data_IF_460270628804
#
_entry.id   IF_460270628804
#
_cell.length_a   1.000
_cell.length_b   1.000
_cell.length_c   1.000
_cell.angle_alpha   90.00
_cell.angle_beta   90.00
_cell.angle_gamma   90.00
#
_symmetry.space_group_name_H-M   'P 1'
#
loop_
_entity.id
_entity.type
_entity.pdbx_description
1 polymer ?
#
# COMPACT_ATOMS: atom_id res chain seq x y z
N UNK A 1 3.94 -52.19 -25.55
CA UNK A 1 3.92 -51.18 -25.04
C UNK A 1 3.76 -50.08 -25.59
N UNK A 2 3.59 -49.94 -26.95
CA UNK A 2 2.99 -49.23 -27.95
C UNK A 2 1.75 -48.80 -27.25
N UNK A 3 0.80 -49.62 -27.32
CA UNK A 3 -0.71 -49.55 -26.69
C UNK A 3 -1.12 -48.61 -25.78
N UNK A 4 -0.14 -48.65 -24.62
CA UNK A 4 0.02 -48.02 -23.69
C UNK A 4 0.33 -46.47 -23.50
N UNK A 5 1.59 -46.13 -24.39
CA UNK A 5 2.02 -45.28 -24.36
C UNK A 5 0.34 -44.40 -25.37
N UNK A 6 -0.01 -44.62 -26.46
CA UNK A 6 -1.21 -44.62 -27.03
C UNK A 6 -2.59 -43.74 -26.31
N UNK A 7 -2.64 -44.85 -24.65
CA UNK A 7 -3.38 -45.10 -24.26
C UNK A 7 -3.18 -43.47 -23.25
N UNK A 8 -2.09 -43.08 -22.72
CA UNK A 8 -1.52 -41.87 -21.58
C UNK A 8 -2.35 -40.56 -22.97
N UNK A 9 -1.18 -40.89 -24.12
CA UNK A 9 -1.79 -39.33 -24.64
C UNK A 9 -3.47 -39.70 -25.34
N UNK A 10 -4.02 -39.92 -25.41
CA UNK A 10 -5.47 -39.77 -25.72
C UNK A 10 -6.33 -39.62 -24.12
N UNK A 11 -5.89 -39.77 -23.01
CA UNK A 11 -5.97 -39.52 -22.19
C UNK A 11 -5.95 -38.29 -21.39
N UNK A 12 -4.39 -37.49 -21.74
CA UNK A 12 -3.85 -36.56 -21.35
C UNK A 12 -4.54 -35.54 -22.36
N UNK A 13 -4.91 -35.76 -23.82
CA UNK A 13 -5.72 -34.70 -24.85
C UNK A 13 -7.18 -34.31 -24.38
N UNK A 14 -7.80 -35.66 -23.85
CA UNK A 14 -9.04 -35.90 -23.12
C UNK A 14 -9.34 -34.87 -22.28
N UNK A 15 -8.54 -34.65 -20.90
CA UNK A 15 -8.41 -33.82 -20.08
C UNK A 15 -8.28 -32.59 -19.93
N UNK A 16 -6.81 -32.24 -21.07
CA UNK A 16 -7.27 -30.94 -21.38
C UNK A 16 -7.79 -30.52 -22.53
N UNK A 17 -8.58 -31.42 -22.69
CA UNK A 17 -10.43 -30.64 -23.98
C UNK A 17 -11.07 -30.00 -22.93
N UNK A 18 -11.17 -31.37 -22.09
CA UNK A 18 -12.28 -31.20 -21.10
C UNK A 18 -11.83 -29.96 -20.35
N UNK A 19 -10.57 -29.66 -19.63
CA UNK A 19 -10.57 -28.24 -18.60
C UNK A 19 -10.47 -27.31 -19.71
N UNK A 20 -10.08 -27.10 -20.78
CA UNK A 20 -10.13 -25.83 -21.46
C UNK A 20 -11.68 -25.51 -22.06
N UNK A 21 -12.60 -26.72 -22.19
CA UNK A 21 -14.20 -26.12 -22.21
C UNK A 21 -14.81 -26.13 -21.06
N UNK A 22 -14.59 -26.42 -20.01
CA UNK A 22 -14.62 -26.03 -18.61
C UNK A 22 -14.44 -24.51 -18.35
N UNK A 23 -13.34 -24.30 -18.89
CA UNK A 23 -12.60 -22.87 -18.55
C UNK A 23 -13.25 -21.59 -19.65
N UNK A 24 -13.50 -21.92 -20.83
CA UNK A 24 -14.51 -21.19 -21.58
C UNK A 24 -16.01 -21.28 -21.30
N UNK A 25 -16.58 -22.08 -20.84
CA UNK A 25 -17.46 -22.06 -20.40
C UNK A 25 -17.83 -21.25 -19.54
N UNK A 26 -16.79 -21.30 -18.16
CA UNK A 26 -16.78 -20.74 -16.81
C UNK A 26 -16.72 -18.95 -17.99
N UNK A 27 -16.00 -18.92 -18.47
CA UNK A 27 -15.81 -17.40 -18.79
C UNK A 27 -16.89 -17.30 -19.77
N UNK A 28 -17.67 -17.86 -20.25
CA UNK A 28 -19.22 -17.46 -20.82
C UNK A 28 -20.03 -16.93 -19.65
N UNK A 29 -20.13 -17.64 -18.74
CA UNK A 29 -21.35 -18.27 -17.75
C UNK A 29 -20.82 -16.54 -16.84
N UNK A 30 -19.78 -16.41 -15.95
CA UNK A 30 -18.86 -15.58 -15.07
C UNK A 30 -18.65 -14.26 -15.55
N UNK A 31 -18.19 -14.59 -16.96
CA UNK A 31 -17.63 -13.48 -17.54
C UNK A 31 -15.93 -13.79 -16.85
N UNK A 32 -15.47 -13.01 -18.23
CA UNK A 32 -13.39 -13.23 -18.20
C UNK A 32 -13.07 -12.90 -16.78
N UNK A 33 -13.38 -11.57 -16.57
CA UNK A 33 -12.19 -11.21 -14.99
C UNK A 33 -12.47 -12.13 -14.30
N UNK A 34 -13.73 -12.55 -13.73
CA UNK A 34 -13.80 -13.45 -12.12
C UNK A 34 -12.82 -14.54 -12.25
N UNK A 35 -13.14 -15.42 -13.92
CA UNK A 35 -12.48 -16.73 -13.76
C UNK A 35 -10.88 -16.47 -13.95
N UNK A 36 -10.44 -15.48 -14.55
CA UNK A 36 -8.86 -14.87 -14.73
C UNK A 36 -8.88 -14.90 -13.42
N UNK A 37 -9.38 -13.86 -12.44
CA UNK A 37 -8.84 -13.34 -11.07
C UNK A 37 -8.87 -14.24 -10.03
N UNK A 38 -9.99 -15.56 -10.57
CA UNK A 38 -9.76 -16.95 -9.60
C UNK A 38 -8.37 -17.55 -9.50
N UNK A 39 -7.94 -17.64 -11.19
CA UNK A 39 -7.07 -18.58 -11.38
C UNK A 39 -5.83 -18.03 -11.13
N UNK A 40 -5.18 -16.56 -11.40
CA UNK A 40 -4.12 -16.22 -10.69
C UNK A 40 -4.19 -15.67 -8.96
N UNK A 41 -5.32 -16.10 -8.65
CA UNK A 41 -5.02 -16.00 -6.80
C UNK A 41 -4.00 -14.41 -6.46
N UNK A 42 -5.24 -13.52 -6.68
CA UNK A 42 -4.76 -12.64 -6.41
C UNK A 42 -4.32 -12.54 -4.35
N UNK A 43 -3.55 -12.03 -4.05
CA UNK A 43 -3.48 -12.20 -2.50
C UNK A 43 -4.55 -11.54 -1.65
N UNK A 44 -5.25 -10.24 -2.42
CA UNK A 44 -5.35 -8.81 -1.89
C UNK A 44 -7.23 -9.20 -2.06
N UNK A 45 -7.44 -10.02 -2.91
CA UNK A 45 -8.61 -10.16 -3.06
C UNK A 45 -9.65 -10.32 -2.11
N UNK A 46 -9.08 -11.42 -0.86
CA UNK A 46 -9.97 -11.40 -0.09
C UNK A 46 -10.45 -9.97 0.54
N UNK A 47 -9.04 -9.06 0.92
CA UNK A 47 -9.16 -8.18 1.78
C UNK A 47 -10.10 -6.64 0.62
N UNK A 48 -9.71 -6.67 -0.37
CA UNK A 48 -10.70 -5.80 -1.30
C UNK A 48 -12.15 -6.55 -1.17
N UNK A 49 -12.48 -7.64 -1.14
CA UNK A 49 -14.19 -8.06 -0.87
C UNK A 49 -14.25 -8.11 0.21
N UNK A 50 -13.66 -8.15 1.31
CA UNK A 50 -14.15 -8.10 2.74
C UNK A 50 -14.80 -7.47 2.77
N UNK A 51 -14.99 -6.76 4.39
CA UNK A 51 -15.84 -5.56 5.21
C UNK A 51 -15.01 -4.75 4.87
N UNK A 52 -15.44 -3.71 4.97
CA UNK A 52 -14.15 -2.70 5.17
C UNK A 52 -15.04 -1.43 6.27
N UNK A 53 -14.17 -1.04 6.91
CA UNK A 53 -13.77 -0.45 8.50
C UNK A 53 -13.86 1.17 8.11
N UNK A 54 -14.67 2.13 8.66
CA UNK A 54 -14.24 3.41 8.68
C UNK A 54 -14.06 3.63 10.03
N UNK A 55 -13.05 3.96 10.09
CA UNK A 55 -11.93 4.30 11.94
C UNK A 55 -11.41 5.61 11.56
N UNK A 56 -11.62 6.21 12.49
CA UNK A 56 -11.04 7.67 13.34
C UNK A 56 -9.43 7.22 13.86
N UNK A 57 -8.54 7.80 13.56
CA UNK A 57 -6.88 7.53 14.03
C UNK A 57 -6.37 9.17 14.63
N UNK A 58 -5.24 8.82 15.64
CA UNK A 58 -4.36 9.83 15.84
C UNK A 58 -5.50 11.13 16.05
N UNK A 59 -4.13 12.39 16.54
CA UNK A 59 -4.79 13.62 16.98
C UNK A 59 -3.57 14.64 16.12
N UNK A 60 -4.12 15.52 15.34
CA UNK A 60 -5.16 15.79 14.88
C UNK A 60 -6.04 13.93 14.28
N UNK A 61 -7.45 14.13 14.79
CA UNK A 61 -7.94 13.00 14.17
C UNK A 61 -8.11 13.14 12.50
N UNK A 62 -7.81 11.42 12.38
CA UNK A 62 -7.95 11.25 10.36
C UNK A 62 -8.90 10.08 10.58
N UNK A 63 -9.83 10.71 9.38
CA UNK A 63 -10.69 9.64 9.32
C UNK A 63 -10.30 8.95 8.40
N UNK A 64 -10.50 7.37 7.80
CA UNK A 64 -9.86 6.36 6.88
C UNK A 64 -10.96 5.05 6.63
N UNK A 65 -11.06 4.71 5.45
CA UNK A 65 -11.80 3.64 5.47
C UNK A 65 -10.87 2.30 4.77
N UNK A 66 -10.41 2.15 5.60
CA UNK A 66 -9.73 0.53 5.57
C UNK A 66 -10.04 -1.11 5.81
N UNK A 67 -9.17 -1.95 5.00
CA UNK A 67 -10.22 -3.40 4.46
C UNK A 67 -10.21 -3.88 6.23
N UNK A 68 -9.32 -3.56 7.06
CA UNK A 68 -9.76 -4.05 8.65
C UNK A 68 -9.13 -2.95 9.36
N UNK A 69 -8.93 -2.72 10.39
CA UNK A 69 -8.91 -2.03 11.58
C UNK A 69 -7.51 -1.69 11.63
N UNK A 70 -7.03 -0.72 12.01
CA UNK A 70 -5.42 -0.89 11.88
C UNK A 70 -4.96 -0.89 13.61
N UNK A 71 -3.59 -1.83 13.51
CA UNK A 71 -3.14 -1.76 15.27
C UNK A 71 -2.55 -1.08 15.60
N UNK A 72 -2.60 -0.43 16.93
CA UNK A 72 -1.68 0.57 17.24
C UNK A 72 -0.33 -0.09 17.39
N UNK A 73 0.39 0.98 17.01
CA UNK A 73 2.15 0.09 17.37
C UNK A 73 2.32 1.04 18.61
N UNK A 74 2.73 0.16 19.70
CA UNK A 74 3.36 0.97 20.73
C UNK A 74 5.14 1.34 20.60
N UNK A 75 5.41 3.11 20.43
CA UNK A 75 6.19 3.90 20.24
C UNK A 75 6.82 4.38 21.63
N UNK A 76 8.06 4.33 21.89
CA UNK A 76 8.41 4.67 23.08
C UNK A 76 8.37 6.23 23.00
N UNK A 77 7.99 7.08 22.12
CA UNK A 77 7.80 8.60 21.63
C UNK A 77 6.50 8.62 22.41
N UNK A 78 6.35 9.30 23.10
CA UNK A 78 4.24 9.86 22.97
C UNK A 78 3.75 10.60 22.15
N UNK A 79 4.64 11.28 21.33
CA UNK A 79 4.31 12.50 20.47
C UNK A 79 4.39 11.49 19.19
N UNK A 80 4.47 10.05 18.36
CA UNK A 80 4.55 9.75 17.60
C UNK A 80 3.76 8.76 18.50
N UNK A 81 2.64 8.51 16.91
CA UNK A 81 1.15 7.42 17.07
C UNK A 81 1.53 7.06 15.54
N UNK A 82 1.27 5.67 15.74
CA UNK A 82 1.80 4.68 14.80
C UNK A 82 0.93 3.80 14.85
N UNK A 83 -0.08 3.40 14.05
CA UNK A 83 -1.00 2.12 13.15
C UNK A 83 -0.50 1.19 11.99
N UNK A 84 -0.88 0.53 11.80
CA UNK A 84 -0.37 -0.54 11.26
C UNK A 84 -1.38 -1.40 10.66
N UNK A 85 -1.92 -2.15 9.38
CA UNK A 85 -2.45 -3.05 8.65
C UNK A 85 -0.56 -3.85 8.42
N UNK A 86 -1.02 -5.12 8.44
CA UNK A 86 0.17 -6.28 7.96
C UNK A 86 1.81 -5.81 8.65
N UNK A 87 2.83 -6.15 7.90
CA UNK A 87 3.86 -6.28 8.15
C UNK A 87 4.53 -5.81 6.44
N UNK A 88 5.64 -5.22 6.33
CA UNK A 88 6.10 -5.19 4.89
C UNK A 88 6.20 -6.45 3.84
N UNK A 89 6.01 -7.84 4.89
CA UNK A 89 5.93 -9.17 4.33
C UNK A 89 4.61 -9.60 3.80
N UNK A 90 3.64 -8.80 4.01
CA UNK A 90 2.36 -9.18 3.80
C UNK A 90 1.66 -8.81 2.56
N UNK A 91 0.70 -9.51 1.79
CA UNK A 91 0.57 -9.22 0.28
C UNK A 91 0.31 -7.22 -0.04
N UNK A 92 -0.42 -6.77 1.58
CA UNK A 92 -0.92 -5.28 1.67
C UNK A 92 -0.52 -4.94 2.44
N UNK A 93 0.60 -4.05 2.87
CA UNK A 93 0.68 -3.31 3.75
C UNK A 93 0.33 -1.59 4.14
N UNK A 94 -0.08 -1.24 5.20
CA UNK A 94 -0.19 -0.05 5.75
C UNK A 94 0.13 0.42 6.63
N UNK A 95 0.83 1.53 6.96
CA UNK A 95 1.67 2.18 8.03
C UNK A 95 1.15 4.03 8.08
N UNK A 96 0.15 4.11 8.92
CA UNK A 96 -0.42 5.31 9.37
C UNK A 96 0.07 6.10 10.52
N UNK A 97 1.36 6.70 10.02
CA UNK A 97 2.22 7.92 11.23
C UNK A 97 1.76 9.22 11.17
N UNK A 98 1.19 9.71 12.96
CA UNK A 98 1.35 10.90 13.59
C UNK A 98 2.49 11.54 14.14
N UNK A 99 3.57 12.30 13.46
CA UNK A 99 4.65 12.91 13.94
C UNK A 99 4.62 14.35 14.46
N UNK A 100 3.91 14.73 15.67
CA UNK A 100 3.84 15.92 16.46
C UNK A 100 4.49 16.37 17.41
N UNK A 101 5.73 16.48 16.98
CA UNK A 101 6.51 17.19 18.17
C UNK A 101 6.00 18.46 18.83
N UNK A 102 6.41 18.01 20.30
CA UNK A 102 5.70 19.10 20.99
C UNK A 102 6.72 20.50 20.77
N UNK A 103 5.74 21.46 20.78
CA UNK A 103 6.16 22.94 20.28
C UNK A 103 7.00 23.30 21.75
N UNK A 104 7.87 22.99 21.87
CA UNK A 104 9.19 23.88 22.50
C UNK A 104 9.75 24.83 21.80
N UNK A 105 9.11 25.43 20.73
CA UNK A 105 9.77 26.52 20.16
C UNK A 105 10.31 27.87 20.97
N UNK A 106 11.70 27.12 21.14
CA UNK A 106 12.23 28.41 21.33
C UNK A 106 12.02 28.86 20.12
N UNK A 107 12.00 29.96 19.30
CA UNK A 107 12.03 30.57 18.37
C UNK A 107 13.58 30.94 18.29
N UNK A 108 14.27 30.40 17.76
CA UNK A 108 15.41 30.45 17.14
C UNK A 108 14.94 30.92 15.64
N UNK A 109 14.79 32.34 15.40
CA UNK A 109 14.67 33.74 14.00
C UNK A 109 16.11 32.64 13.24
N UNK A 110 15.89 31.68 12.66
CA UNK A 110 16.44 31.40 11.51
C UNK A 110 15.71 31.51 10.53
N UNK A 111 16.62 32.77 9.78
CA UNK A 111 16.15 34.09 8.53
C UNK A 111 16.42 33.04 7.36
N UNK A 112 15.84 31.75 7.27
CA UNK A 112 15.74 31.03 5.81
C UNK A 112 14.39 31.42 5.33
N UNK A 113 14.46 31.35 4.18
CA UNK A 113 13.39 31.47 3.67
C UNK A 113 12.66 30.14 3.77
N UNK A 114 10.74 30.81 3.60
CA UNK A 114 10.18 29.66 4.10
C UNK A 114 9.78 28.49 2.98
N UNK A 115 10.07 28.61 1.95
CA UNK A 115 10.38 28.14 0.76
C UNK A 115 11.20 26.75 0.76
N UNK A 116 13.02 27.63 0.85
CA UNK A 116 13.92 26.47 1.19
C UNK A 116 13.92 25.56 2.57
N UNK A 117 13.14 26.17 3.84
CA UNK A 117 13.20 24.99 4.73
C UNK A 117 11.89 24.25 4.46
N UNK A 118 11.09 24.55 3.36
CA UNK A 118 10.17 23.49 3.45
C UNK A 118 10.59 21.91 2.16
N UNK A 119 11.46 22.32 1.27
CA UNK A 119 11.81 21.71 0.68
C UNK A 119 12.92 20.99 1.05
N UNK A 120 13.98 21.22 2.26
CA UNK A 120 15.09 20.54 2.81
C UNK A 120 14.32 19.62 4.15
N UNK A 121 12.88 19.97 4.48
CA UNK A 121 12.27 19.07 5.46
C UNK A 121 11.54 17.90 4.21
N UNK A 122 11.25 18.52 3.21
CA UNK A 122 10.71 17.49 2.15
C UNK A 122 11.66 16.26 2.12
N UNK A 123 12.95 16.60 1.26
CA UNK A 123 14.13 16.03 1.05
C UNK A 123 14.29 15.12 1.92
N UNK A 124 14.71 15.22 3.41
CA UNK A 124 15.01 14.85 4.66
C UNK A 124 13.97 13.67 5.25
N UNK A 125 12.80 13.73 4.60
CA UNK A 125 11.65 12.96 4.89
C UNK A 125 11.43 11.92 3.79
N UNK A 126 12.13 12.53 2.83
CA UNK A 126 11.97 11.31 1.47
C UNK A 126 13.31 10.28 2.07
N UNK A 127 14.33 10.71 2.42
CA UNK A 127 15.58 10.10 2.75
C UNK A 127 15.05 9.20 4.29
N UNK A 128 14.38 9.62 4.79
CA UNK A 128 13.81 8.71 6.00
C UNK A 128 12.96 7.16 5.27
N UNK A 129 12.45 7.71 4.28
CA UNK A 129 11.71 6.65 3.12
C UNK A 129 12.05 5.99 2.78
N UNK A 130 12.99 6.22 1.94
CA UNK A 130 14.54 5.34 1.31
C UNK A 130 15.12 4.46 2.62
N UNK A 131 15.42 4.95 3.65
CA UNK A 131 16.45 4.64 4.22
C UNK A 131 15.30 3.19 5.59
N UNK A 132 13.99 3.30 5.61
CA UNK A 132 13.69 2.68 6.40
C UNK A 132 13.44 1.51 5.05
N UNK A 133 13.19 1.34 3.70
CA UNK A 133 12.87 0.38 2.58
C UNK A 133 14.21 -0.33 2.68
N UNK A 134 15.44 0.31 2.97
CA UNK A 134 17.00 0.04 2.50
C UNK A 134 17.10 -1.02 3.82
N UNK A 135 16.70 -0.32 4.85
CA UNK A 135 16.87 -1.58 6.22
C UNK A 135 16.31 -2.23 6.52
N UNK A 136 14.96 -2.82 5.62
CA UNK A 136 14.09 -3.72 5.42
C UNK A 136 14.92 -4.77 4.52
N UNK A 137 15.72 -4.29 3.70
CA UNK A 137 16.13 -4.88 2.94
C UNK A 137 15.50 -4.70 1.51
N UNK A 138 15.03 -3.40 0.66
CA UNK A 138 14.41 -3.17 -0.35
C UNK A 138 16.18 -2.92 -1.44
N UNK A 139 15.76 -3.15 -2.31
CA UNK A 139 16.96 -2.35 -3.26
C UNK A 139 16.08 -2.23 -4.85
N UNK A 140 16.56 -1.32 -5.38
CA UNK A 140 16.14 -0.86 -6.93
C UNK A 140 15.08 -0.07 -6.90
N UNK A 141 14.89 0.49 -5.21
CA UNK A 141 13.90 1.95 -5.02
C UNK A 141 14.23 2.97 -6.57
N UNK A 142 13.03 3.10 -7.05
CA UNK A 142 12.46 3.57 -7.89
C UNK A 142 11.15 4.66 -7.60
N UNK A 143 11.40 5.84 -7.24
CA UNK A 143 10.71 6.89 -6.93
C UNK A 143 9.87 8.09 -7.86
N UNK A 144 9.34 8.78 -7.75
CA UNK A 144 8.71 10.34 -7.66
C UNK A 144 7.98 10.88 -6.83
N UNK A 145 8.06 11.72 -7.12
CA UNK A 145 7.06 13.10 -6.37
C UNK A 145 6.35 13.74 -7.02
N UNK A 146 4.69 13.76 -6.42
CA UNK A 146 4.47 14.78 -7.18
C UNK A 146 3.51 15.64 -6.15
N UNK A 147 2.22 16.55 -6.10
CA UNK A 147 1.50 17.28 -5.28
C UNK A 147 -0.12 16.69 -5.96
N UNK A 148 -0.58 15.96 -4.48
CA UNK A 148 -1.69 16.10 -5.47
C UNK A 148 -3.11 16.34 -4.51
N UNK A 149 -4.15 16.88 -4.28
CA UNK A 149 -5.67 17.04 -4.06
C UNK A 149 -6.39 15.95 -3.73
N UNK A 150 -6.51 15.81 -2.43
CA UNK A 150 -7.62 14.58 -1.78
C UNK A 150 -8.62 14.85 -2.28
N UNK A 151 -9.67 14.31 -2.00
CA UNK A 151 -10.98 14.51 -2.85
C UNK A 151 -11.65 15.38 -1.64
N UNK A 152 -11.07 15.25 -0.20
CA UNK A 152 -11.66 16.49 0.64
C UNK A 152 -11.26 17.86 0.64
N UNK A 153 -10.62 17.57 -0.56
CA UNK A 153 -10.09 19.35 -0.82
C UNK A 153 -8.46 19.71 -0.24
N UNK A 154 -8.04 18.63 0.43
CA UNK A 154 -6.52 19.07 0.92
C UNK A 154 -5.98 18.51 0.35
N UNK A 155 -4.71 19.49 -0.27
CA UNK A 155 -3.35 19.06 -1.12
C UNK A 155 -2.56 18.36 -0.15
N UNK A 156 -2.05 17.37 -0.45
CA UNK A 156 -0.85 16.39 -0.18
C UNK A 156 0.09 16.21 -0.80
N UNK A 157 1.26 15.89 -0.45
CA UNK A 157 2.78 15.54 -1.17
C UNK A 157 2.69 14.21 -0.90
N UNK A 158 2.78 13.59 -2.29
CA UNK A 158 3.12 12.39 -2.83
C UNK A 158 4.19 11.43 -3.38
N UNK A 159 4.91 10.55 -2.82
CA UNK A 159 5.83 9.98 -3.03
C UNK A 159 5.42 8.53 -3.30
N UNK A 160 5.40 8.23 -4.41
CA UNK A 160 5.53 6.77 -5.19
C UNK A 160 6.64 6.18 -5.97
N UNK A 161 6.09 4.98 -6.24
CA UNK A 161 7.32 4.18 -7.00
C UNK A 161 7.12 2.70 -6.77
N UNK A 162 8.14 2.00 -7.01
CA UNK A 162 8.68 0.70 -7.22
C UNK A 162 9.81 0.21 -6.49
N UNK A 163 10.30 -0.79 -6.23
CA UNK A 163 11.13 -1.16 -5.19
C UNK A 163 10.71 -2.99 -5.21
N UNK A 164 12.28 -3.55 -5.46
CA UNK A 164 12.39 -4.80 -5.27
C UNK A 164 12.39 -5.60 -4.00
N UNK A 165 11.41 -6.30 -2.68
CA UNK A 165 11.61 -6.49 -1.28
C UNK A 165 11.60 -7.87 -1.28
N UNK A 166 12.17 -8.75 -0.14
CA UNK A 166 12.74 -9.41 0.13
C UNK A 166 11.46 -10.35 0.65
N UNK A 167 10.70 -11.16 0.26
CA UNK A 167 9.54 -11.85 0.84
C UNK A 167 9.86 -12.65 1.71
N UNK A 168 9.13 -13.14 2.45
CA UNK A 168 9.37 -14.29 3.36
C UNK A 168 8.79 -15.73 2.74
N UNK A 169 9.52 -16.71 2.44
CA UNK A 169 8.88 -17.96 1.76
C UNK A 169 9.04 -17.50 0.13
N UNK A 170 9.56 -16.51 -0.09
CA UNK A 170 10.28 -16.63 -1.72
C UNK A 170 11.26 -16.52 -2.08
N UNK A 171 11.60 -17.02 -3.27
CA UNK A 171 13.56 -17.41 -3.11
C UNK A 171 14.09 -16.12 -3.82
N UNK A 172 12.96 -15.13 -4.67
CA UNK A 172 13.57 -13.86 -5.38
C UNK A 172 12.96 -12.67 -4.40
N UNK A 173 13.14 -11.89 -4.98
CA UNK A 173 13.34 -10.47 -4.20
C UNK A 173 11.38 -10.14 -5.38
N UNK A 174 10.47 -9.38 -4.50
CA UNK A 174 9.28 -9.41 -5.27
C UNK A 174 8.90 -7.72 -5.50
N UNK A 175 8.73 -7.29 -6.77
CA UNK A 175 8.33 -6.23 -7.35
C UNK A 175 7.29 -5.39 -6.41
N UNK A 176 7.52 -4.70 -5.58
CA UNK A 176 6.27 -4.24 -4.96
C UNK A 176 6.07 -2.69 -5.77
N UNK A 177 5.15 -2.15 -5.77
CA UNK A 177 4.47 -0.57 -5.25
C UNK A 177 4.84 -0.16 -4.18
N UNK A 178 4.64 1.30 -3.99
CA UNK A 178 4.57 1.70 -2.78
C UNK A 178 4.17 3.33 -2.86
N UNK A 179 3.49 3.67 -2.29
CA UNK A 179 2.56 4.86 -2.47
C UNK A 179 2.75 5.51 -0.81
N UNK A 180 3.83 6.94 -0.94
CA UNK A 180 3.47 7.42 0.51
C UNK A 180 2.73 9.09 0.97
N UNK A 181 1.55 9.50 1.19
CA UNK A 181 1.02 10.73 1.43
C UNK A 181 1.45 11.42 2.80
N UNK A 182 1.96 12.70 2.64
CA UNK A 182 2.42 13.42 3.29
C UNK A 182 1.04 14.54 3.70
N UNK A 183 0.59 14.56 4.83
CA UNK A 183 0.02 15.73 4.85
C UNK A 183 0.37 16.49 5.86
N UNK A 184 0.95 17.82 5.79
CA UNK A 184 1.88 18.44 6.48
C UNK A 184 0.82 19.82 6.81
N UNK A 185 1.01 19.75 8.18
CA UNK A 185 0.31 21.02 9.41
C UNK A 185 1.43 21.94 9.91
N UNK A 186 1.28 23.37 10.52
CA UNK A 186 2.36 24.01 11.01
C UNK A 186 2.30 22.88 12.33
N UNK A 187 1.96 22.11 12.84
CA UNK A 187 2.39 21.58 14.46
C UNK A 187 3.12 20.34 13.83
N UNK A 188 3.25 19.73 12.86
CA UNK A 188 3.10 17.99 12.54
C UNK A 188 3.00 17.63 11.16
N UNK A 189 3.05 16.44 10.80
CA UNK A 189 2.86 15.65 9.78
C UNK A 189 2.25 14.06 9.75
N UNK A 190 1.40 14.01 8.84
CA UNK A 190 0.55 12.91 9.08
C UNK A 190 1.11 11.74 7.70
N UNK A 191 2.18 10.78 7.55
CA UNK A 191 3.02 10.26 7.03
C UNK A 191 1.76 8.52 6.82
N UNK A 192 0.93 8.86 5.80
CA UNK A 192 0.28 7.42 5.06
C UNK A 192 1.14 6.72 4.35
N UNK A 193 1.67 5.68 4.53
CA UNK A 193 2.63 4.70 3.92
C UNK A 193 1.69 3.24 3.61
N UNK A 194 1.43 3.01 2.23
CA UNK A 194 0.86 1.92 1.42
C UNK A 194 2.10 1.33 0.31
N UNK A 195 2.35 -0.38 0.69
CA UNK A 195 2.61 -1.09 0.27
C UNK A 195 2.42 -2.10 -0.37
N UNK A 196 2.54 -2.78 -1.48
CA UNK A 196 2.04 -4.18 -2.09
C UNK A 196 2.88 -4.39 -3.22
N UNK A 197 2.16 -5.75 -3.97
CA UNK A 197 2.98 -6.44 -4.97
C UNK A 197 2.13 -5.53 -6.48
N UNK A 198 3.35 -5.40 -7.13
CA UNK A 198 3.12 -4.42 -7.90
C UNK A 198 1.77 -5.54 -9.39
N UNK A 199 2.25 -6.68 -9.45
CA UNK A 199 1.02 -7.20 -10.12
C UNK A 199 -0.05 -7.17 -9.23
N UNK A 200 -0.89 -7.22 -8.21
CA UNK A 200 -1.88 -7.14 -7.60
C UNK A 200 -2.45 -5.93 -7.85
N UNK A 201 -3.71 -6.66 -8.87
CA UNK A 201 -4.92 -5.74 -9.25
C UNK A 201 -5.55 -5.06 -7.98
N UNK A 202 -6.44 -6.37 -7.32
CA UNK A 202 -6.74 -5.66 -6.22
C UNK A 202 -6.29 -4.73 -5.44
N UNK A 203 -5.13 -5.02 -5.11
CA UNK A 203 -3.93 -3.97 -3.80
C UNK A 203 -3.78 -2.90 -4.39
N UNK A 204 -3.95 -2.55 -5.72
CA UNK A 204 -4.17 -0.90 -6.53
C UNK A 204 -5.47 -0.55 -5.97
N UNK A 205 -6.79 -1.26 -6.37
CA UNK A 205 -8.04 -0.96 -5.85
C UNK A 205 -8.13 -0.59 -4.36
N UNK A 206 -7.88 -1.21 -3.62
CA UNK A 206 -7.29 -0.88 -2.10
C UNK A 206 -7.14 0.33 -2.03
N UNK A 207 -5.72 0.73 -2.35
CA UNK A 207 -5.41 1.62 -2.22
C UNK A 207 -5.90 3.32 -2.80
N UNK A 208 -6.52 3.02 -3.78
CA UNK A 208 -7.69 4.13 -4.13
C UNK A 208 -8.46 4.56 -3.27
N UNK A 209 -9.06 3.24 -2.67
CA UNK A 209 -10.38 3.02 -2.22
C UNK A 209 -10.00 4.19 -0.61
N UNK A 210 -8.96 3.75 -0.32
CA UNK A 210 -7.94 4.24 0.79
C UNK A 210 -7.86 5.74 0.61
N UNK A 211 -7.35 6.27 -0.52
CA UNK A 211 -6.58 7.25 -0.36
C UNK A 211 -8.11 8.24 -0.61
N UNK A 212 -9.43 7.79 -1.29
CA UNK A 212 -10.38 8.86 -1.51
C UNK A 212 -11.41 8.71 -0.14
N UNK A 213 -10.75 7.98 0.68
CA UNK A 213 -11.80 8.12 1.90
C UNK A 213 -11.53 8.93 3.01
N UNK A 214 -9.82 9.74 2.80
CA UNK A 214 -9.15 10.34 3.37
C UNK A 214 -9.96 11.45 3.94
N UNK A 215 -10.25 12.05 5.49
CA UNK A 215 -11.19 13.05 5.62
C UNK A 215 -10.55 13.45 6.79
N UNK A 216 -9.98 15.20 6.72
CA UNK A 216 -9.13 15.22 8.11
C UNK A 216 -10.78 15.79 8.57
N UNK A 217 -10.88 15.60 10.64
CA UNK A 217 -12.47 15.99 11.17
C UNK A 217 -11.27 16.94 11.59
N UNK A 218 -11.75 18.82 11.55
CA UNK A 218 -11.39 19.88 11.87
C UNK A 218 -11.86 19.71 13.35
N UNK A 219 -11.83 19.82 14.67
CA UNK A 219 -12.00 20.08 15.87
C UNK A 219 -12.50 21.47 16.03
N UNK A 220 -13.64 21.55 15.95
CA UNK A 220 -14.69 22.69 15.49
C UNK A 220 -14.15 23.58 17.19
#
# INVERSE_FOLDING_TARGET
>A
KRRRKEQWIWGLSGTGILAVTILVVSMLVYGFYPVRDTLLMYPTKGLYSGQWVNSQYGTPPLKIETPEVLERIPNENDLIQQFSLGTLDSPFYIDLKFDFPKLELKKEETNSDPQQANTEKAQALVNTIISNFESGGAVNILMKNDEVTLPSGVPVAKIFGTLDYPKKGEKDRVRCSFNTLLLTFEEGTIILTMMYEKEDRYASEIEQRIINSIELIKEL
#
